data_IF_946558690483
#
_entry.id   IF_946558690483
#
_cell.length_a   1.000
_cell.length_b   1.000
_cell.length_c   1.000
_cell.angle_alpha   90.00
_cell.angle_beta   90.00
_cell.angle_gamma   90.00
#
_symmetry.space_group_name_H-M   'P 1'
#
loop_
_entity.id
_entity.type
_entity.pdbx_description
1 polymer ?
#
# COMPACT_ATOMS: atom_id res chain seq x y z
N UNK A 1 49.20 8.32 23.67
CA UNK A 1 49.04 8.62 22.05
C UNK A 1 47.88 7.56 21.78
N UNK A 2 46.54 8.40 21.50
CA UNK A 2 45.34 7.46 21.64
C UNK A 2 45.23 7.09 20.05
N UNK A 3 45.08 6.08 20.11
CA UNK A 3 45.08 5.10 18.47
C UNK A 3 44.11 5.65 17.68
N UNK A 4 44.27 5.43 16.35
CA UNK A 4 43.32 6.41 15.49
C UNK A 4 42.11 5.47 15.48
N UNK A 5 41.77 4.10 15.48
CA UNK A 5 40.49 3.79 15.79
C UNK A 5 38.96 4.05 16.86
N UNK A 6 40.06 4.78 18.18
CA UNK A 6 39.07 5.88 19.12
C UNK A 6 38.85 7.05 18.38
N UNK A 7 39.40 7.72 17.70
CA UNK A 7 39.13 9.15 17.14
C UNK A 7 37.63 9.24 16.54
N UNK A 8 38.04 7.87 15.34
CA UNK A 8 37.08 7.76 14.19
C UNK A 8 35.75 7.03 14.93
N UNK A 9 35.67 6.21 15.75
CA UNK A 9 34.63 5.97 16.65
C UNK A 9 33.52 6.98 16.95
N UNK A 10 34.70 8.04 17.52
CA UNK A 10 34.13 9.06 18.50
C UNK A 10 33.38 10.25 17.46
N UNK A 11 33.78 10.14 16.37
CA UNK A 11 33.40 11.21 15.10
C UNK A 11 31.98 10.15 14.19
N UNK A 12 31.62 9.11 14.45
CA UNK A 12 30.65 8.38 13.73
C UNK A 12 29.50 8.39 14.78
N UNK A 13 29.99 8.60 16.31
CA UNK A 13 28.65 8.38 17.08
C UNK A 13 27.71 9.19 16.90
N UNK A 14 27.96 10.50 16.86
CA UNK A 14 26.69 11.69 16.71
C UNK A 14 25.56 11.42 15.72
N UNK A 15 26.22 10.46 14.68
CA UNK A 15 25.64 10.38 13.42
C UNK A 15 24.89 9.03 13.27
N UNK A 16 24.83 8.53 14.08
CA UNK A 16 24.69 6.91 13.92
C UNK A 16 23.59 7.33 15.56
N UNK A 17 23.01 7.73 16.44
CA UNK A 17 22.06 7.89 17.34
C UNK A 17 21.09 8.78 16.81
N UNK A 18 20.92 9.23 16.03
CA UNK A 18 19.84 9.72 15.46
C UNK A 18 19.23 8.90 14.58
N UNK A 19 20.01 8.39 13.45
CA UNK A 19 19.83 7.10 13.08
C UNK A 19 18.81 5.80 13.82
N UNK A 20 19.54 5.35 14.87
CA UNK A 20 18.92 4.45 15.61
C UNK A 20 17.79 4.57 15.85
N UNK A 21 17.53 6.02 16.60
CA UNK A 21 16.45 6.69 17.16
C UNK A 21 15.10 6.61 16.48
N UNK A 22 16.07 7.13 15.16
CA UNK A 22 14.34 7.16 14.12
C UNK A 22 14.40 5.54 13.74
N UNK A 23 15.07 5.18 13.25
CA UNK A 23 14.52 3.38 13.06
C UNK A 23 13.85 3.02 14.28
N UNK A 24 14.16 3.01 15.79
CA UNK A 24 13.49 2.58 16.88
C UNK A 24 11.87 3.02 17.02
N UNK A 25 12.25 4.13 16.65
CA UNK A 25 10.59 5.22 16.58
C UNK A 25 9.14 4.46 15.33
N UNK A 26 10.35 4.31 14.42
CA UNK A 26 9.34 3.56 13.07
C UNK A 26 9.15 2.44 13.63
N UNK A 27 9.81 1.11 13.99
CA UNK A 27 9.66 0.15 14.46
C UNK A 27 9.03 -0.04 15.42
N UNK A 28 8.60 1.11 16.68
CA UNK A 28 7.47 1.09 17.37
C UNK A 28 6.28 1.18 17.23
N UNK A 29 6.44 1.89 16.03
CA UNK A 29 5.12 2.57 15.51
C UNK A 29 4.40 1.28 14.64
N UNK A 30 5.12 1.21 13.75
CA UNK A 30 4.43 -0.33 13.35
C UNK A 30 3.98 -1.05 14.13
N UNK A 31 4.61 -1.82 15.30
CA UNK A 31 4.36 -2.76 16.12
C UNK A 31 3.17 -2.30 16.92
N UNK A 32 2.68 -0.79 17.29
CA UNK A 32 1.84 0.46 18.14
C UNK A 32 0.39 -0.05 16.93
N UNK A 33 0.99 0.06 15.81
CA UNK A 33 -0.56 -0.31 14.85
C UNK A 33 -1.08 -1.61 14.66
N UNK A 34 0.18 -3.01 14.58
CA UNK A 34 -0.22 -3.82 14.55
C UNK A 34 -0.86 -4.78 15.79
N UNK A 35 -0.40 -3.80 17.51
CA UNK A 35 -0.91 -4.90 18.59
C UNK A 35 -1.49 -3.68 19.46
N UNK A 36 -1.74 -2.52 19.00
CA UNK A 36 -2.42 -1.90 20.07
C UNK A 36 -2.87 -0.60 19.00
N UNK A 37 -3.57 -0.85 17.86
CA UNK A 37 -4.29 -0.02 17.21
C UNK A 37 -4.66 0.87 17.28
N UNK A 38 -6.12 0.96 19.20
CA UNK A 38 -6.67 1.70 18.86
C UNK A 38 -5.69 3.11 19.61
N UNK A 39 -4.44 2.88 20.47
CA UNK A 39 -3.98 3.99 21.10
C UNK A 39 -3.35 4.11 20.02
N UNK A 40 -2.79 3.60 19.21
CA UNK A 40 -1.74 3.98 18.70
C UNK A 40 -2.56 5.55 17.53
N UNK A 41 -4.00 5.44 17.15
CA UNK A 41 -4.85 6.58 16.50
C UNK A 41 -4.90 7.65 16.69
N UNK A 42 -5.00 7.17 18.23
CA UNK A 42 -5.09 8.31 19.20
C UNK A 42 -4.06 8.87 19.53
N UNK A 43 -2.75 8.43 19.47
CA UNK A 43 -1.42 8.98 19.30
C UNK A 43 -1.18 9.81 18.08
N UNK A 44 -1.71 8.73 16.80
CA UNK A 44 -1.65 9.64 15.33
C UNK A 44 -2.63 10.98 15.42
N UNK A 45 -3.57 11.75 15.88
CA UNK A 45 -4.23 12.60 16.00
C UNK A 45 -3.24 13.56 15.93
N UNK A 46 -2.06 13.26 16.75
CA UNK A 46 -1.54 14.34 16.89
C UNK A 46 0.23 14.30 15.76
N UNK A 47 0.11 13.41 15.24
CA UNK A 47 1.33 13.15 14.56
C UNK A 47 1.15 14.46 13.08
N UNK A 48 1.92 15.32 13.15
CA UNK A 48 2.02 16.03 11.57
C UNK A 48 1.77 15.16 10.41
N UNK A 49 1.21 15.60 9.66
CA UNK A 49 0.58 14.73 8.32
C UNK A 49 2.17 14.49 7.24
N UNK A 50 3.64 15.58 7.48
CA UNK A 50 4.25 15.52 6.57
C UNK A 50 5.20 14.09 7.79
N UNK A 51 5.22 13.48 8.73
CA UNK A 51 5.55 12.65 9.15
C UNK A 51 5.02 11.18 8.80
N UNK A 52 3.34 11.47 8.92
CA UNK A 52 2.74 10.22 8.30
C UNK A 52 2.89 9.87 7.02
N UNK A 53 2.83 10.88 6.03
CA UNK A 53 3.62 10.38 4.51
C UNK A 53 4.91 9.87 4.43
N UNK A 54 6.18 10.05 5.13
CA UNK A 54 7.31 9.58 5.31
C UNK A 54 6.88 7.80 5.54
N UNK A 55 6.18 7.96 6.81
CA UNK A 55 5.97 6.45 7.35
C UNK A 55 5.33 5.88 5.92
N UNK A 56 4.42 6.39 5.56
CA UNK A 56 3.98 5.80 4.37
C UNK A 56 4.77 5.27 3.20
N UNK A 57 5.45 6.41 3.16
CA UNK A 57 6.43 5.82 1.84
C UNK A 57 7.93 4.67 2.15
N UNK A 58 8.31 4.72 3.53
CA UNK A 58 9.29 3.95 3.95
C UNK A 58 8.81 2.65 3.43
N UNK A 59 6.96 2.88 4.17
CA UNK A 59 6.98 0.90 3.94
C UNK A 59 6.23 0.96 2.74
N UNK A 60 5.85 1.48 1.94
CA UNK A 60 5.56 1.16 0.48
C UNK A 60 6.55 1.03 -0.10
N UNK A 61 8.36 1.51 -0.51
CA UNK A 61 9.33 1.14 -0.70
C UNK A 61 9.50 0.09 -0.33
N UNK A 62 9.92 -0.50 1.06
CA UNK A 62 9.92 -1.61 1.07
C UNK A 62 9.11 -2.54 0.82
N UNK A 63 7.89 -2.61 0.67
CA UNK A 63 6.72 -3.66 0.15
C UNK A 63 7.17 -3.83 -1.71
N UNK A 64 7.52 -2.78 -1.91
CA UNK A 64 7.70 -2.32 -3.73
C UNK A 64 9.05 -3.19 -3.53
N UNK A 65 10.29 -3.38 -2.85
CA UNK A 65 11.19 -4.44 -3.02
C UNK A 65 11.19 -5.47 -3.02
N UNK A 66 10.82 -6.08 -2.01
CA UNK A 66 10.03 -7.16 -1.44
C UNK A 66 8.99 -7.79 -2.50
N UNK A 67 8.48 -7.04 -3.07
CA UNK A 67 7.40 -7.36 -4.32
C UNK A 67 7.76 -7.94 -5.60
N UNK A 68 9.54 -6.64 -5.80
CA UNK A 68 9.94 -7.20 -6.94
C UNK A 68 10.67 -8.37 -7.26
N UNK A 69 11.67 -8.75 -5.89
CA UNK A 69 12.32 -9.64 -5.37
C UNK A 69 11.30 -11.08 -5.19
N UNK A 70 10.12 -11.48 -4.99
CA UNK A 70 9.27 -12.58 -5.13
C UNK A 70 9.40 -12.62 -6.84
N UNK A 71 8.25 -11.33 -7.46
CA UNK A 71 8.06 -11.59 -8.99
C UNK A 71 9.30 -11.88 -9.73
N UNK A 72 10.85 -11.55 -9.47
CA UNK A 72 11.68 -11.86 -10.35
C UNK A 72 12.02 -13.50 -10.22
N UNK A 73 11.86 -13.59 -8.75
CA UNK A 73 11.81 -15.51 -8.41
C UNK A 73 10.67 -16.56 -9.22
N UNK A 74 9.52 -15.66 -8.77
CA UNK A 74 8.74 -16.16 -9.67
C UNK A 74 9.11 -16.81 -11.47
N UNK A 75 9.10 -15.40 -11.93
CA UNK A 75 9.50 -15.39 -13.21
C UNK A 75 10.48 -16.18 -13.57
N UNK A 76 11.44 -16.23 -12.88
CA UNK A 76 12.91 -17.00 -13.26
C UNK A 76 12.43 -18.67 -13.57
N UNK A 77 11.43 -18.80 -12.09
CA UNK A 77 11.12 -20.43 -12.00
C UNK A 77 9.95 -20.87 -13.06
N UNK A 78 9.29 -19.71 -13.54
CA UNK A 78 8.47 -20.15 -14.81
C UNK A 78 9.37 -20.17 -16.24
N UNK A 79 10.21 -19.46 -16.12
CA UNK A 79 11.32 -19.34 -17.52
C UNK A 79 11.49 -20.78 -17.24
N UNK A 80 12.75 -21.24 -16.15
CA UNK A 80 13.28 -22.60 -15.83
C UNK A 80 12.34 -23.90 -16.26
N UNK A 81 10.75 -23.66 -16.37
CA UNK A 81 10.33 -24.65 -16.23
C UNK A 81 9.45 -24.73 -17.77
N UNK A 82 9.27 -23.48 -18.18
CA UNK A 82 8.96 -23.48 -20.17
C UNK A 82 10.00 -24.02 -20.74
N UNK A 83 11.59 -23.80 -20.51
CA UNK A 83 12.44 -24.33 -21.11
C UNK A 83 12.62 -25.87 -20.93
N UNK A 84 12.31 -26.22 -19.64
CA UNK A 84 12.22 -27.76 -19.48
C UNK A 84 10.96 -28.14 -20.63
N UNK A 85 10.31 -27.80 -20.66
CA UNK A 85 8.95 -28.45 -21.31
C UNK A 85 9.15 -28.10 -23.02
N UNK A 86 9.82 -27.06 -23.49
CA UNK A 86 9.77 -26.79 -24.81
C UNK A 86 10.98 -26.62 -25.37
N UNK A 87 12.44 -26.96 -24.71
CA UNK A 87 13.47 -26.97 -24.80
C UNK A 87 13.96 -25.19 -25.03
N UNK A 88 15.40 -25.02 -25.07
CA UNK A 88 15.78 -24.04 -25.56
C UNK A 88 15.66 -23.17 -26.23
N UNK A 89 14.80 -22.09 -26.09
CA UNK A 89 14.02 -21.48 -27.37
C UNK A 89 14.29 -19.76 -27.56
N UNK A 90 16.21 -20.23 -26.65
CA UNK A 90 16.70 -18.43 -27.18
C UNK A 90 15.68 -17.35 -26.32
N UNK A 91 14.90 -17.81 -25.21
CA UNK A 91 14.56 -16.99 -24.39
C UNK A 91 15.13 -16.01 -23.46
N UNK A 92 16.38 -15.94 -23.39
CA UNK A 92 17.49 -14.82 -22.50
C UNK A 92 16.93 -12.93 -22.70
N UNK A 93 16.70 -13.10 -23.95
CA UNK A 93 16.21 -11.97 -24.55
C UNK A 93 14.78 -11.40 -23.98
N UNK A 94 14.09 -12.31 -24.01
CA UNK A 94 12.48 -12.34 -23.09
C UNK A 94 12.56 -11.94 -21.59
N UNK A 95 13.45 -13.09 -21.28
CA UNK A 95 14.06 -12.43 -19.38
C UNK A 95 14.05 -11.19 -19.10
N UNK A 96 15.06 -10.58 -20.13
CA UNK A 96 15.99 -9.38 -19.49
C UNK A 96 15.12 -8.38 -19.87
N UNK A 97 13.81 -8.17 -21.00
CA UNK A 97 12.79 -7.33 -20.95
C UNK A 97 11.93 -7.45 -19.83
N UNK A 98 11.61 -8.63 -19.89
CA UNK A 98 10.74 -8.80 -18.53
C UNK A 98 11.28 -8.49 -17.20
N UNK A 99 12.51 -8.78 -17.26
CA UNK A 99 13.28 -8.12 -16.04
C UNK A 99 13.24 -6.57 -15.36
N UNK A 100 13.86 -5.81 -16.75
CA UNK A 100 12.99 -4.45 -17.09
C UNK A 100 11.86 -3.96 -16.96
N UNK A 101 11.18 -4.59 -17.53
CA UNK A 101 9.66 -4.45 -17.26
C UNK A 101 9.18 -4.19 -15.92
N UNK A 102 9.66 -5.44 -15.01
CA UNK A 102 9.57 -5.95 -13.72
C UNK A 102 9.87 -4.58 -12.62
N UNK A 103 10.96 -3.92 -13.18
CA UNK A 103 12.12 -3.05 -12.06
C UNK A 103 10.94 -1.54 -12.64
N UNK A 104 10.44 -1.01 -13.83
CA UNK A 104 10.25 -0.19 -13.84
C UNK A 104 8.80 0.08 -14.04
N UNK A 105 7.92 -0.99 -13.96
CA UNK A 105 6.61 -1.25 -13.66
C UNK A 105 6.16 -0.98 -11.56
N UNK A 106 7.56 -1.67 -10.82
CA UNK A 106 6.90 -1.23 -9.60
C UNK A 106 7.80 -0.02 -9.05
N UNK A 107 8.43 0.57 -9.89
CA UNK A 107 8.69 2.54 -9.89
C UNK A 107 7.14 3.33 -10.36
N UNK A 108 6.76 3.07 -11.34
CA UNK A 108 5.51 3.57 -11.88
C UNK A 108 4.40 3.07 -10.78
N UNK A 109 4.43 1.62 -10.09
CA UNK A 109 3.11 1.36 -9.20
C UNK A 109 3.36 2.46 -8.14
N UNK A 110 4.66 2.49 -6.96
CA UNK A 110 4.90 3.48 -6.50
C UNK A 110 4.35 4.52 -6.61
N UNK A 111 4.77 4.93 -7.72
CA UNK A 111 4.10 6.69 -7.76
C UNK A 111 2.26 6.52 -8.13
N UNK A 112 2.08 5.83 -8.81
CA UNK A 112 0.68 5.29 -8.88
C UNK A 112 -0.29 5.04 -7.60
N UNK A 113 0.90 4.64 -6.62
CA UNK A 113 -0.06 4.00 -5.03
C UNK A 113 0.02 5.26 -4.64
N UNK A 114 0.98 6.42 -4.29
CA UNK A 114 0.89 7.68 -3.70
C UNK A 114 -0.32 8.35 -4.14
N UNK A 115 -0.34 8.05 -5.83
CA UNK A 115 -1.88 9.65 -6.20
C UNK A 115 -3.06 8.30 -5.52
N UNK A 116 -3.13 7.09 -5.78
CA UNK A 116 -4.00 6.35 -5.16
C UNK A 116 -4.86 6.55 -3.96
N UNK A 117 -3.16 6.81 -3.29
CA UNK A 117 -4.50 7.12 -1.46
C UNK A 117 -4.79 8.35 -1.21
N UNK A 118 -4.53 9.14 -2.28
CA UNK A 118 -5.20 10.47 -2.33
C UNK A 118 -6.35 10.16 -2.59
N UNK A 119 -6.78 9.48 -4.11
CA UNK A 119 -7.87 9.75 -4.70
C UNK A 119 -8.96 8.97 -3.70
N UNK A 120 -8.33 7.44 -3.57
CA UNK A 120 -9.50 6.45 -2.51
C UNK A 120 -9.13 7.16 -1.23
N UNK A 121 -9.05 8.04 -0.61
CA UNK A 121 -8.68 8.64 0.68
C UNK A 121 -10.05 9.87 0.38
N UNK A 122 -10.14 9.90 -0.68
CA UNK A 122 -11.09 11.60 -1.04
C UNK A 122 -12.39 11.04 -1.65
N UNK A 123 -12.53 9.63 -1.81
CA UNK A 123 -13.56 8.69 -2.36
C UNK A 123 -14.20 8.73 -1.04
N UNK A 124 -13.88 7.93 0.30
CA UNK A 124 -13.94 7.12 1.19
C UNK A 124 -14.29 8.46 2.37
N UNK A 125 -13.96 9.76 2.33
CA UNK A 125 -14.08 11.04 2.80
C UNK A 125 -15.89 11.67 2.66
N UNK A 126 -16.13 11.13 1.61
CA UNK A 126 -17.41 11.48 1.24
C UNK A 126 -18.68 10.89 1.92
N UNK A 127 -18.04 10.05 2.42
CA UNK A 127 -18.86 8.63 3.14
C UNK A 127 -18.65 9.21 4.64
N UNK A 128 -17.10 8.99 4.44
CA UNK A 128 -16.81 9.61 6.28
C UNK A 128 -17.72 10.64 6.96
N UNK A 129 -17.21 12.10 6.01
CA UNK A 129 -18.22 13.49 6.30
C UNK A 129 -19.72 13.30 5.94
N UNK A 130 -20.53 12.14 5.12
CA UNK A 130 -22.18 12.18 5.31
C UNK A 130 -22.47 11.31 6.46
N UNK A 131 -21.69 10.51 7.06
CA UNK A 131 -21.93 9.70 8.54
C UNK A 131 -21.07 10.55 9.60
N UNK A 132 -21.10 11.90 9.45
CA UNK A 132 -20.59 12.47 11.07
C UNK A 132 -19.23 13.04 11.09
N UNK A 133 -17.86 12.38 10.26
CA UNK A 133 -16.67 12.94 10.55
C UNK A 133 -16.22 14.29 9.87
N UNK A 134 -16.12 15.01 10.76
CA UNK A 134 -15.70 16.76 10.62
C UNK A 134 -14.17 16.74 10.68
N UNK A 135 -13.62 16.15 11.07
CA UNK A 135 -12.32 16.24 11.52
C UNK A 135 -11.39 16.90 10.22
N UNK A 136 -11.64 16.89 8.65
CA UNK A 136 -11.19 17.04 7.74
C UNK A 136 -10.69 16.17 6.94
N UNK A 137 -10.03 16.28 5.55
CA UNK A 137 -9.83 15.45 4.93
C UNK A 137 -8.59 14.53 5.58
N UNK A 138 -7.64 15.25 5.38
CA UNK A 138 -6.00 14.40 6.14
C UNK A 138 -6.19 13.71 7.30
N UNK A 139 -7.22 13.55 8.18
CA UNK A 139 -7.20 12.72 9.04
C UNK A 139 -7.94 10.97 8.17
N UNK A 140 -8.38 11.24 7.21
CA UNK A 140 -9.36 10.12 6.47
C UNK A 140 -7.70 9.90 5.82
N UNK A 141 -7.02 10.42 5.13
CA UNK A 141 -5.66 10.00 4.47
C UNK A 141 -4.84 9.28 5.35
N UNK A 142 -4.80 10.14 6.93
CA UNK A 142 -3.93 9.55 7.90
C UNK A 142 -4.76 7.98 8.27
N UNK A 143 -5.73 7.64 8.43
CA UNK A 143 -6.17 6.74 8.87
C UNK A 143 -6.00 5.34 7.65
N UNK A 144 -6.22 5.69 6.14
CA UNK A 144 -5.52 4.45 5.26
C UNK A 144 -4.09 4.87 5.51
N UNK A 145 -3.32 5.84 5.67
CA UNK A 145 -1.56 5.46 5.88
C UNK A 145 -1.45 4.71 6.81
N UNK A 146 -1.90 5.35 7.87
CA UNK A 146 -1.61 3.51 9.23
C UNK A 146 -2.11 2.43 9.13
N UNK A 147 -3.72 2.18 8.69
CA UNK A 147 -4.21 1.57 8.54
C UNK A 147 -3.84 0.56 7.65
N UNK A 148 -3.32 1.02 6.17
CA UNK A 148 -2.25 -0.19 5.48
C UNK A 148 -1.09 -0.65 5.99
N UNK A 149 -0.60 -0.41 6.93
CA UNK A 149 0.47 -1.09 7.40
C UNK A 149 0.61 -2.61 7.58
N UNK A 150 -0.59 -3.29 7.88
CA UNK A 150 -0.20 -4.63 7.56
C UNK A 150 -0.09 -5.23 6.37
N UNK A 151 -0.82 -4.63 5.74
CA UNK A 151 -0.68 -4.89 3.73
C UNK A 151 0.61 -4.40 3.53
N UNK A 152 1.03 -3.55 3.81
CA UNK A 152 2.46 -3.02 3.46
C UNK A 152 3.33 -3.72 3.94
N UNK A 153 3.45 -4.36 5.07
CA UNK A 153 4.24 -5.77 5.36
C UNK A 153 4.51 -7.23 5.05
N UNK A 154 3.12 -7.33 4.32
CA UNK A 154 3.32 -8.78 4.01
C UNK A 154 2.33 -9.34 2.31
N UNK A 155 1.96 -7.78 1.94
CA UNK A 155 1.22 -7.93 0.71
C UNK A 155 1.70 -8.41 -0.42
N UNK A 156 3.41 -8.39 0.25
CA UNK A 156 4.18 -8.99 -1.52
C UNK A 156 4.10 -10.49 -1.27
N UNK A 157 3.64 -11.04 -0.46
CA UNK A 157 3.65 -12.63 -0.22
C UNK A 157 2.39 -12.71 -0.92
N UNK A 158 2.65 -13.77 -2.03
CA UNK A 158 1.63 -14.17 -3.24
C UNK A 158 0.06 -14.62 -2.58
N UNK A 159 -0.95 -14.33 -3.21
CA UNK A 159 -2.38 -15.44 -2.22
C UNK A 159 -2.67 -14.40 -0.26
N UNK A 160 -1.36 -15.03 0.32
CA UNK A 160 -1.47 -14.85 1.99
C UNK A 160 -1.52 -13.23 2.20
N UNK A 161 -0.85 -12.81 1.31
CA UNK A 161 -0.66 -11.06 1.22
C UNK A 161 -1.66 -10.07 1.57
N UNK A 162 -2.33 -10.88 0.34
CA UNK A 162 -3.56 -9.73 -0.32
C UNK A 162 -4.36 -9.95 0.72
N UNK A 163 -5.18 -11.55 1.15
CA UNK A 163 -6.18 -11.72 1.81
C UNK A 163 -5.90 -11.35 3.18
N UNK A 164 -4.81 -11.74 4.15
CA UNK A 164 -4.55 -10.82 5.52
C UNK A 164 -4.53 -10.25 5.51
N UNK A 165 -3.13 -9.53 4.85
CA UNK A 165 -2.87 -8.39 5.35
C UNK A 165 -3.96 -7.51 4.67
N UNK A 166 -4.82 -7.02 3.62
CA UNK A 166 -6.19 -6.82 2.95
C UNK A 166 -6.86 -6.66 4.20
N UNK A 167 -7.71 -7.78 4.45
CA UNK A 167 -8.70 -8.50 5.94
C UNK A 167 -8.12 -7.36 6.84
N UNK A 168 -6.82 -7.17 7.49
CA UNK A 168 -6.46 -6.80 8.54
C UNK A 168 -6.08 -5.12 7.77
N UNK A 169 -5.91 -4.59 7.17
CA UNK A 169 -5.56 -3.07 6.66
C UNK A 169 -6.64 -2.66 6.83
N UNK A 170 -8.05 -3.12 6.05
CA UNK A 170 -9.58 -3.14 5.96
C UNK A 170 -10.05 -2.66 7.65
N UNK A 171 -9.62 -3.92 8.42
CA UNK A 171 -10.35 -3.59 9.70
C UNK A 171 -9.15 -2.60 11.29
N UNK A 172 -7.71 -2.36 10.87
CA UNK A 172 -7.31 -0.90 10.96
C UNK A 172 -7.54 0.33 10.40
N UNK A 173 -8.09 0.43 9.05
CA UNK A 173 -8.66 1.64 8.36
C UNK A 173 -9.71 1.71 9.12
N UNK A 174 -11.32 1.17 9.20
CA UNK A 174 -12.16 1.66 10.28
C UNK A 174 -11.71 1.66 11.94
N UNK A 175 -10.77 1.40 12.38
CA UNK A 175 -10.37 1.77 13.36
C UNK A 175 -9.85 3.58 13.46
N UNK A 176 -8.85 3.54 12.28
CA UNK A 176 -8.29 4.93 12.22
C UNK A 176 -9.56 5.68 11.72
N UNK A 177 -10.50 5.56 11.08
CA UNK A 177 -11.38 6.42 10.63
C UNK A 177 -12.09 6.93 11.87
N UNK A 178 -12.62 5.52 12.70
CA UNK A 178 -13.60 5.77 14.11
C UNK A 178 -12.49 6.67 15.13
N UNK A 179 -10.71 6.62 15.05
CA UNK A 179 -10.02 7.19 16.04
C UNK A 179 -9.93 8.82 15.78
N UNK A 180 -9.72 8.43 14.63
CA UNK A 180 -9.23 10.12 13.57
C UNK A 180 -10.68 11.16 13.40
N UNK A 181 -11.58 10.39 13.28
CA UNK A 181 -12.72 11.31 13.30
C UNK A 181 -13.57 11.72 14.35
N UNK A 182 -13.74 10.81 15.42
CA UNK A 182 -14.04 10.78 16.61
C UNK A 182 -15.55 10.17 16.10
N UNK A 183 -15.69 9.20 15.66
CA UNK A 183 -17.22 8.83 15.20
C UNK A 183 -16.90 7.26 15.56
N UNK A 184 -18.75 6.87 16.14
CA UNK A 184 -19.06 5.51 16.24
C UNK A 184 -18.42 4.65 15.17
N UNK A 185 -18.24 3.38 16.24
CA UNK A 185 -17.87 1.96 15.32
C UNK A 185 -18.52 2.08 14.21
N UNK A 186 -20.03 2.08 14.60
CA UNK A 186 -20.67 1.97 13.68
C UNK A 186 -21.15 3.02 12.35
N UNK A 187 -20.58 3.93 12.21
CA UNK A 187 -20.53 5.49 11.64
C UNK A 187 -19.27 4.86 10.77
N UNK A 188 -18.05 3.96 11.17
CA UNK A 188 -17.35 4.25 10.73
C UNK A 188 -16.87 3.20 9.68
N UNK A 189 -17.36 1.76 9.79
CA UNK A 189 -18.22 0.50 9.43
C UNK A 189 -18.60 1.08 8.13
N UNK A 190 -20.25 1.58 8.38
CA UNK A 190 -20.73 2.54 7.75
C UNK A 190 -20.42 3.09 6.66
N UNK A 191 -19.54 3.98 6.94
CA UNK A 191 -18.40 4.57 5.42
C UNK A 191 -18.06 3.75 4.84
N UNK A 192 -17.29 2.94 5.31
CA UNK A 192 -16.45 2.15 4.59
C UNK A 192 -17.41 1.15 3.61
N UNK A 193 -18.15 0.47 4.15
CA UNK A 193 -19.38 -0.56 3.71
C UNK A 193 -20.28 0.78 2.47
N UNK A 194 -20.42 1.62 2.73
CA UNK A 194 -20.96 2.54 1.96
C UNK A 194 -20.23 2.69 0.92
N UNK A 195 -18.60 2.92 0.88
CA UNK A 195 -17.70 3.77 -0.13
C UNK A 195 -17.44 2.21 -1.13
N UNK A 196 -17.43 1.30 -0.72
CA UNK A 196 -17.35 -0.02 -1.61
C UNK A 196 -18.34 -0.59 -2.03
N UNK A 197 -19.01 -0.31 -1.48
CA UNK A 197 -20.85 -0.74 -2.03
C UNK A 197 -20.89 -0.08 -3.39
N UNK A 198 -21.03 1.37 -3.59
CA UNK A 198 -21.34 2.46 -3.91
C UNK A 198 -20.29 2.38 -5.63
N UNK A 199 -18.78 1.91 -5.22
CA UNK A 199 -17.88 1.80 -5.81
C UNK A 199 -17.81 0.56 -6.81
N UNK A 200 -18.38 -0.56 -6.14
CA UNK A 200 -18.73 -1.89 -6.88
C UNK A 200 -20.05 -1.83 -7.81
N UNK A 201 -20.97 -0.69 -7.52
CA UNK A 201 -21.76 -0.64 -8.44
C UNK A 201 -21.63 0.13 -9.14
N UNK A 202 -20.98 1.02 -9.46
CA UNK A 202 -20.33 2.06 -10.58
C UNK A 202 -19.51 1.28 -11.56
N UNK A 203 -18.57 0.24 -11.02
CA UNK A 203 -17.80 -0.92 -12.02
C UNK A 203 -18.61 -1.78 -12.24
N UNK A 204 -19.64 -2.37 -12.18
CA UNK A 204 -20.46 -3.04 -12.53
C UNK A 204 -21.35 -2.41 -13.60
N UNK A 205 -21.87 -1.08 -13.63
CA UNK A 205 -22.36 -0.22 -14.55
C UNK A 205 -21.58 -0.19 -15.53
N UNK A 206 -20.22 0.41 -15.67
CA UNK A 206 -19.33 1.11 -16.47
C UNK A 206 -18.92 -0.30 -17.22
N UNK A 207 -19.00 -1.54 -16.64
CA UNK A 207 -18.72 -2.65 -17.37
C UNK A 207 -19.87 -3.58 -18.07
N UNK A 208 -20.83 -3.44 -17.52
CA UNK A 208 -22.44 -3.51 -18.29
C UNK A 208 -22.39 -2.82 -19.32
N UNK A 209 -22.34 -1.29 -19.40
CA UNK A 209 -22.41 -0.79 -20.81
C UNK A 209 -21.14 -0.26 -21.31
N UNK A 210 -20.23 -0.90 -21.29
CA UNK A 210 -18.73 -1.18 -22.15
C UNK A 210 -19.09 -2.91 -23.16
N UNK A 211 -19.80 -3.41 -22.14
CA UNK A 211 -20.05 -4.88 -22.53
C UNK A 211 -21.42 -4.76 -24.08
N UNK A 212 -22.38 -4.04 -23.78
CA UNK A 212 -23.14 -3.51 -24.77
C UNK A 212 -23.03 -2.88 -25.33
N UNK A 213 -21.94 -1.95 -25.12
CA UNK A 213 -21.53 -0.83 -26.74
C UNK A 213 -20.44 -1.95 -27.30
N UNK A 214 -19.72 -3.02 -27.41
CA UNK A 214 -19.08 -3.96 -28.03
C UNK A 214 -20.06 -4.46 -28.72
N UNK A 215 -21.66 -5.08 -28.15
CA UNK A 215 -22.30 -6.10 -28.70
C UNK A 215 -22.88 -4.94 -30.15
N UNK A 216 -22.78 -3.90 -29.83
CA UNK A 216 -23.69 -3.32 -30.80
C UNK A 216 -23.00 -2.83 -31.85
N UNK A 217 -21.70 -2.95 -31.35
CA UNK A 217 -20.55 -2.55 -32.53
C UNK A 217 -20.72 -3.68 -34.04
N UNK A 218 -20.60 -4.87 -33.66
CA UNK A 218 -20.70 -6.00 -34.34
C UNK A 218 -21.68 -6.33 -35.70
N UNK A 219 -22.77 -5.69 -35.39
CA UNK A 219 -23.75 -5.67 -36.47
C UNK A 219 -23.26 -4.90 -37.76
N UNK A 220 -22.87 -3.93 -37.30
CA UNK A 220 -22.65 -2.72 -38.01
C UNK A 220 -21.44 -2.76 -39.20
N UNK A 221 -20.49 -3.40 -38.84
CA UNK A 221 -18.87 -4.03 -39.69
C UNK A 221 -19.33 -5.08 -40.70
N UNK A 222 -20.71 -5.68 -40.46
CA UNK A 222 -21.39 -7.20 -41.60
C UNK A 222 -22.02 -6.54 -42.51
N UNK A 223 -22.25 -5.19 -42.76
CA UNK A 223 -23.00 -4.60 -43.53
C UNK A 223 -22.81 -3.86 -44.29
#
# INVERSE_FOLDING_TARGET
MVEPREKEAFFLYPAIIPAIVVVMDFLETIKGFLMEPVPSFRKARKTPFGDAIKYYLILLIINAILTVIVELVMASAILSAINQAMGQMGMGELFLVGTVGVVVGAIILVILSLILLFIVAGWLHIFVYLLGGRKGYLETVKALIFGSTPYMLIGWIPVIGIIVGGIWSLILEILGIRELHQVSTGRAVGAVILAMLILVIIIVFIAAWFIISLVSIEPAMMT
#
